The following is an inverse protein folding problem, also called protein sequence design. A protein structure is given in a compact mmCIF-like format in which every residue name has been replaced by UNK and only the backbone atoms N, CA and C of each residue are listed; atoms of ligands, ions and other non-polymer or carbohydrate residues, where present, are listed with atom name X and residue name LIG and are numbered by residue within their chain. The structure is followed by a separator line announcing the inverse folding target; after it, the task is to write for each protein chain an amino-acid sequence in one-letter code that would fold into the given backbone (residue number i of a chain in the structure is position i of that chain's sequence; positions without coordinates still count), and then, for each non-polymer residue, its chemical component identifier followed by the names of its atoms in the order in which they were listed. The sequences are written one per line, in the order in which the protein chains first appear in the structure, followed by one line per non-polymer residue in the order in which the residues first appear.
data_IF_236630593016
#
_entry.id   IF_236630593016
#
_cell.length_a   1.000
_cell.length_b   1.000
_cell.length_c   1.000
_cell.angle_alpha   90.00
_cell.angle_beta   90.00
_cell.angle_gamma   90.00
#
_symmetry.space_group_name_H-M   'P 1'
#
loop_
_entity.id
_entity.type
_entity.pdbx_description
1 polymer ?
#
# COMPACT_ATOMS: atom_id res chain seq x y z
N UNK A 1 -3.10 9.09 47.15
CA UNK A 1 -2.09 8.88 46.53
C UNK A 1 -1.94 9.61 45.50
N UNK A 2 -0.80 10.22 45.32
CA UNK A 2 -1.00 11.89 44.63
C UNK A 2 -0.82 11.01 43.47
N UNK A 3 -2.12 11.15 42.35
CA UNK A 3 -1.97 11.20 41.19
C UNK A 3 -1.16 12.24 40.18
N UNK A 4 0.01 12.09 40.49
CA UNK A 4 0.58 12.83 39.67
C UNK A 4 0.89 13.26 38.22
N UNK A 5 0.40 14.71 38.16
CA UNK A 5 0.43 15.59 36.77
C UNK A 5 1.65 15.31 35.84
N UNK A 6 1.09 14.19 34.98
CA UNK A 6 2.17 13.73 34.06
C UNK A 6 2.34 14.95 33.25
N UNK A 7 3.61 15.90 33.40
CA UNK A 7 3.82 16.94 32.54
C UNK A 7 3.97 15.90 31.27
N UNK A 8 3.34 16.50 29.91
CA UNK A 8 3.64 16.14 28.78
C UNK A 8 4.60 16.65 28.16
N UNK A 9 5.58 15.82 28.67
CA UNK A 9 7.00 15.83 28.78
C UNK A 9 6.69 15.37 26.86
N UNK A 10 7.33 16.61 26.14
CA UNK A 10 8.12 16.17 24.87
C UNK A 10 7.71 14.80 24.27
N UNK A 11 6.79 14.02 23.38
CA UNK A 11 6.70 13.12 22.64
C UNK A 11 8.27 12.91 22.73
N UNK A 12 8.75 11.96 22.75
CA UNK A 12 10.14 11.90 22.30
C UNK A 12 10.18 11.96 20.62
N UNK A 13 11.10 12.68 20.21
CA UNK A 13 11.20 12.85 18.75
C UNK A 13 11.17 11.85 17.67
N UNK A 14 12.29 11.01 18.50
CA UNK A 14 12.19 9.73 18.34
C UNK A 14 10.62 8.21 17.82
N UNK A 15 10.27 8.68 18.68
CA UNK A 15 8.59 8.10 18.67
C UNK A 15 7.49 8.62 17.37
N UNK A 16 7.97 10.12 17.35
CA UNK A 16 6.99 10.85 15.74
C UNK A 16 8.02 10.12 14.52
N UNK A 17 9.18 9.57 15.08
CA UNK A 17 10.38 9.29 13.76
C UNK A 17 9.68 7.68 12.87
N UNK A 18 9.82 7.04 14.65
CA UNK A 18 8.84 5.52 14.21
C UNK A 18 7.88 5.34 13.96
N UNK A 19 6.64 6.31 14.09
CA UNK A 19 5.26 6.70 13.38
C UNK A 19 5.29 6.56 12.27
N UNK A 20 6.30 7.64 11.64
CA UNK A 20 6.26 8.72 10.40
C UNK A 20 7.14 7.13 9.87
N UNK A 21 7.64 6.30 9.51
CA UNK A 21 8.36 5.30 9.19
C UNK A 21 7.31 4.25 9.18
N UNK A 22 6.84 3.61 9.89
CA UNK A 22 5.54 3.11 9.71
C UNK A 22 4.61 3.22 8.88
N UNK A 23 4.18 4.69 8.79
CA UNK A 23 3.07 5.22 7.83
C UNK A 23 3.67 5.09 6.75
N UNK A 24 4.63 5.76 6.35
CA UNK A 24 5.50 5.49 4.94
C UNK A 24 5.17 3.99 4.55
N UNK A 25 6.18 3.15 5.39
CA UNK A 25 6.46 1.92 5.04
C UNK A 25 4.69 0.38 4.87
N UNK A 26 3.98 1.50 5.43
CA UNK A 26 2.53 0.79 5.52
C UNK A 26 1.97 1.14 4.20
N UNK A 27 2.15 2.16 3.49
CA UNK A 27 1.33 3.03 2.92
C UNK A 27 2.43 2.53 1.39
N UNK A 28 4.07 2.39 1.57
CA UNK A 28 4.07 1.23 0.35
C UNK A 28 3.63 0.19 -0.03
N UNK A 29 3.76 -0.30 1.02
CA UNK A 29 3.41 -2.22 0.99
C UNK A 29 1.76 -1.88 0.47
N UNK A 30 0.76 -1.01 0.72
CA UNK A 30 -0.40 -0.93 0.16
C UNK A 30 -0.47 -0.93 -1.33
N UNK A 31 0.14 0.45 -1.54
CA UNK A 31 0.18 0.60 -2.87
C UNK A 31 1.02 -0.76 -3.65
N UNK A 32 1.89 -1.70 -3.28
CA UNK A 32 2.71 -2.48 -3.93
C UNK A 32 1.94 -3.43 -4.31
N UNK A 33 0.90 -3.86 -3.10
CA UNK A 33 0.16 -5.08 -3.01
C UNK A 33 -1.26 -4.54 -4.44
N UNK A 34 -1.14 -3.76 -4.15
CA UNK A 34 -2.02 -3.03 -6.01
C UNK A 34 -1.42 -3.10 -6.88
N UNK A 35 -0.16 -3.06 -6.86
CA UNK A 35 0.44 -3.40 -8.07
C UNK A 35 1.35 -5.01 -8.04
N UNK A 36 0.94 -6.06 -6.68
CA UNK A 36 0.61 -7.09 -6.84
C UNK A 36 -0.10 -7.80 -7.34
N UNK A 37 -1.75 -7.01 -7.54
CA UNK A 37 -2.67 -7.51 -7.46
C UNK A 37 -2.79 -8.18 -9.41
N UNK A 38 -1.90 -7.82 -9.68
CA UNK A 38 -1.94 -8.41 -11.21
C UNK A 38 -1.68 -10.08 -11.43
N UNK A 39 -1.44 -10.42 -10.09
CA UNK A 39 -1.58 -12.24 -9.73
C UNK A 39 -3.00 -12.31 -9.33
N UNK A 40 -3.71 -13.69 -10.62
CA UNK A 40 -4.95 -13.60 -9.66
C UNK A 40 -5.90 -13.06 -10.67
N UNK A 41 -5.94 -13.25 -11.75
CA UNK A 41 -7.19 -12.19 -12.84
C UNK A 41 -7.80 -14.10 -13.07
N UNK A 42 -9.00 -14.07 -13.79
CA UNK A 42 -9.58 -15.12 -14.20
C UNK A 42 -10.21 -14.30 -15.38
N UNK A 43 -10.77 -13.16 -15.38
CA UNK A 43 -11.84 -12.79 -16.74
C UNK A 43 -11.19 -11.19 -16.83
N UNK A 44 -10.66 -10.65 -18.24
CA UNK A 44 -9.95 -9.29 -18.77
C UNK A 44 -10.53 -8.05 -17.78
N UNK A 45 -11.54 -8.32 -17.06
CA UNK A 45 -12.34 -7.38 -16.56
C UNK A 45 -11.82 -7.64 -14.98
N UNK A 46 -11.32 -8.77 -14.59
CA UNK A 46 -10.44 -8.35 -13.23
C UNK A 46 -9.58 -7.56 -12.91
N UNK A 47 -8.89 -7.48 -14.24
CA UNK A 47 -7.48 -6.60 -14.51
C UNK A 47 -7.99 -5.06 -14.26
N UNK A 48 -7.40 -4.11 -13.59
CA UNK A 48 -7.10 -2.94 -13.68
C UNK A 48 -6.84 -2.50 -14.98
N UNK A 49 -8.22 -1.35 -15.75
CA UNK A 49 -8.07 -0.79 -16.93
C UNK A 49 -7.30 0.84 -16.69
N UNK A 50 -6.18 0.68 -17.12
CA UNK A 50 -5.79 2.15 -17.16
C UNK A 50 -5.79 2.99 -18.14
N UNK A 51 -6.01 4.38 -18.75
CA UNK A 51 -6.14 4.91 -19.99
C UNK A 51 -5.07 5.13 -20.37
N UNK A 52 -5.54 4.25 -21.61
CA UNK A 52 -4.46 4.24 -22.54
C UNK A 52 -3.48 3.19 -22.79
N UNK A 53 -3.95 2.15 -21.55
CA UNK A 53 -3.09 0.45 -22.02
C UNK A 53 -4.34 -0.43 -21.98
N UNK A 54 -4.34 -1.07 -23.20
CA UNK A 54 -5.27 -2.28 -22.99
C UNK A 54 -4.80 -3.53 -22.38
N UNK A 55 -5.11 -4.01 -21.06
CA UNK A 55 -4.63 -5.27 -20.17
C UNK A 55 -5.29 -6.28 -20.12
N UNK A 56 -5.14 -7.50 -20.76
CA UNK A 56 -5.81 -8.41 -20.97
C UNK A 56 -5.47 -10.08 -19.56
N UNK A 57 -6.36 -10.36 -18.90
CA UNK A 57 -5.92 -11.90 -18.23
C UNK A 57 -5.61 -13.01 -19.00
N UNK A 58 -3.57 -13.15 -19.15
CA UNK A 58 -3.39 -14.36 -19.50
C UNK A 58 -2.91 -15.11 -18.12
N UNK A 59 -2.85 -16.36 -18.27
CA UNK A 59 -2.61 -17.73 -17.66
C UNK A 59 -2.54 -16.98 -15.86
N UNK A 60 -3.62 -16.19 -15.66
CA UNK A 60 -4.12 -15.89 -14.59
C UNK A 60 -2.96 -14.42 -14.04
N UNK A 61 -2.33 -13.86 -15.09
CA UNK A 61 -1.69 -12.64 -14.58
C UNK A 61 -2.53 -11.30 -15.83
N UNK A 62 -2.34 -10.45 -15.01
CA UNK A 62 -2.69 -9.14 -16.05
C UNK A 62 -1.80 -8.88 -16.97
N UNK A 63 -2.11 -8.59 -18.27
CA UNK A 63 -0.70 -8.54 -19.22
C UNK A 63 -0.98 -7.26 -20.32
N UNK A 64 -0.32 -6.44 -20.99
CA UNK A 64 -0.80 -5.68 -21.71
C UNK A 64 -0.72 -6.46 -23.31
N UNK A 65 -2.03 -6.08 -23.98
CA UNK A 65 -2.06 -6.43 -25.44
C UNK A 65 -0.98 -6.39 -26.12
N UNK A 66 -0.14 -5.51 -25.71
CA UNK A 66 1.03 -4.94 -26.86
C UNK A 66 2.42 -5.88 -26.91
N UNK A 67 1.99 -6.94 -25.92
CA UNK A 67 3.04 -7.82 -25.66
C UNK A 67 3.66 -9.07 -26.43
#
# INVERSE_FOLDING_TARGET
MQIGRKKMGETPKLVYVIILFLSIFLCTNSSFSQMINFRGCKRDKDCPQFRGVNIRCRSGFCTPIDS
#
